data_IF_880563316272
#
_entry.id   IF_880563316272
#
_cell.length_a   1.000
_cell.length_b   1.000
_cell.length_c   1.000
_cell.angle_alpha   90.00
_cell.angle_beta   90.00
_cell.angle_gamma   90.00
#
_symmetry.space_group_name_H-M   'P 1'
#
loop_
_entity.id
_entity.type
_entity.pdbx_description
1 polymer ?
#
# COMPACT_ATOMS: atom_id res chain seq x y z
N UNK A 1 -23.60 44.59 8.22
CA UNK A 1 -24.16 43.75 6.71
C UNK A 1 -22.57 42.94 5.94
N UNK A 2 -21.51 43.65 6.21
CA UNK A 2 -20.74 42.81 5.25
C UNK A 2 -20.08 41.52 6.23
N UNK A 3 -20.61 41.46 7.24
CA UNK A 3 -20.72 40.40 7.87
C UNK A 3 -21.02 38.87 7.03
N UNK A 4 -22.24 39.56 7.04
CA UNK A 4 -22.95 38.05 6.29
C UNK A 4 -22.02 37.66 4.80
N UNK A 5 -21.31 38.49 3.86
CA UNK A 5 -20.95 38.07 2.75
C UNK A 5 -19.50 36.86 3.73
N UNK A 6 -19.62 37.34 4.35
CA UNK A 6 -18.48 36.39 4.95
C UNK A 6 -19.00 34.90 5.25
N UNK A 7 -19.61 35.14 5.52
CA UNK A 7 -20.56 33.61 6.04
C UNK A 7 -20.98 32.79 4.50
N UNK A 8 -20.89 33.77 4.11
CA UNK A 8 -21.32 32.77 2.73
C UNK A 8 -19.68 32.16 2.10
N UNK A 9 -18.68 33.10 2.00
CA UNK A 9 -17.38 32.87 1.95
C UNK A 9 -16.83 31.61 2.54
N UNK A 10 -17.88 31.55 4.32
CA UNK A 10 -17.19 30.38 4.22
C UNK A 10 -17.82 29.65 4.19
N UNK A 11 -18.64 29.51 3.81
CA UNK A 11 -19.76 28.03 3.40
C UNK A 11 -18.98 27.78 2.40
N UNK A 12 -18.67 28.64 1.60
CA UNK A 12 -18.03 27.93 0.40
C UNK A 12 -16.73 26.72 0.98
N UNK A 13 -16.25 26.97 1.76
CA UNK A 13 -15.05 26.39 2.04
C UNK A 13 -15.57 25.01 2.53
N UNK A 14 -16.46 25.13 2.78
CA UNK A 14 -17.34 23.77 3.25
C UNK A 14 -17.08 22.87 2.00
N UNK A 15 -16.79 23.42 1.23
CA UNK A 15 -16.48 22.62 -0.28
C UNK A 15 -15.23 21.64 -0.03
N UNK A 16 -14.50 22.41 0.98
CA UNK A 16 -13.55 21.22 1.35
C UNK A 16 -14.40 20.17 2.01
N UNK A 17 -15.75 20.20 2.06
CA UNK A 17 -15.84 18.81 2.60
C UNK A 17 -16.01 17.93 0.88
N UNK A 18 -15.70 18.28 -0.04
CA UNK A 18 -15.41 17.47 -1.20
C UNK A 18 -14.33 16.81 -1.17
N UNK A 19 -13.23 17.27 -0.07
CA UNK A 19 -12.14 16.37 -0.13
C UNK A 19 -12.52 15.47 0.49
N UNK A 20 -13.26 15.31 1.59
CA UNK A 20 -13.65 14.15 2.39
C UNK A 20 -13.89 12.69 1.64
N UNK A 21 -14.26 12.94 0.09
CA UNK A 21 -14.53 11.93 -0.85
C UNK A 21 -13.19 11.63 -1.27
N UNK A 22 -11.91 12.28 -1.21
CA UNK A 22 -10.94 11.62 -1.49
C UNK A 22 -10.32 10.97 -0.90
N UNK A 23 -9.13 9.92 -1.49
CA UNK A 23 -8.35 8.81 -1.15
C UNK A 23 -7.78 9.34 -0.13
N UNK A 24 -7.50 8.86 1.10
CA UNK A 24 -6.21 9.24 1.99
C UNK A 24 -4.77 8.12 1.25
N UNK A 25 -3.62 8.81 1.56
CA UNK A 25 -2.73 8.52 1.21
C UNK A 25 -1.62 8.22 2.67
N UNK A 26 -1.24 6.59 2.82
CA UNK A 26 -0.54 6.71 4.39
C UNK A 26 0.98 6.36 3.48
N UNK A 27 1.90 6.01 4.04
CA UNK A 27 3.33 5.87 3.98
C UNK A 27 2.93 4.07 4.10
N UNK A 28 4.34 3.96 2.67
CA UNK A 28 4.20 2.61 2.21
C UNK A 28 5.07 1.63 3.74
N UNK A 29 4.89 0.41 3.93
CA UNK A 29 5.56 -0.16 5.33
C UNK A 29 6.20 -1.24 4.77
N UNK A 30 7.22 -1.12 3.34
CA UNK A 30 8.84 -1.60 3.39
C UNK A 30 9.64 -2.28 4.40
N UNK A 31 9.92 -0.63 4.91
CA UNK A 31 10.57 -0.91 6.29
C UNK A 31 10.26 -2.13 6.95
N UNK A 32 8.98 -2.29 7.13
CA UNK A 32 8.58 -4.21 8.43
C UNK A 32 8.89 -4.80 7.70
N UNK A 33 9.06 -4.95 6.54
CA UNK A 33 9.68 -6.50 5.67
C UNK A 33 11.15 -6.54 5.64
N UNK A 34 11.79 -7.90 5.65
CA UNK A 34 13.20 -8.39 5.71
C UNK A 34 13.12 -9.56 5.58
N UNK A 35 13.03 -9.28 3.81
CA UNK A 35 13.35 -10.72 2.82
C UNK A 35 14.11 -11.48 3.40
N UNK A 36 14.03 -13.28 3.42
CA UNK A 36 14.73 -13.97 3.48
C UNK A 36 14.79 -15.50 3.52
N UNK A 37 15.38 -16.08 4.08
CA UNK A 37 14.57 -17.33 4.22
C UNK A 37 14.40 -17.84 5.75
N UNK A 38 13.37 -18.69 6.25
CA UNK A 38 13.45 -19.04 7.33
C UNK A 38 13.24 -20.62 7.23
N UNK A 39 14.51 -21.59 7.28
CA UNK A 39 14.28 -23.01 6.86
C UNK A 39 14.67 -23.19 5.03
N UNK A 40 13.68 -23.94 4.70
CA UNK A 40 13.76 -23.59 3.14
C UNK A 40 12.87 -23.03 2.31
N UNK A 41 12.00 -21.82 3.80
CA UNK A 41 11.06 -21.12 3.06
C UNK A 41 11.55 -19.91 2.82
N UNK A 42 11.12 -18.86 1.52
CA UNK A 42 11.59 -17.70 1.39
C UNK A 42 10.19 -16.88 1.76
N UNK A 43 10.64 -15.83 2.63
CA UNK A 43 9.62 -14.66 3.19
C UNK A 43 9.92 -13.61 3.67
N UNK A 44 8.83 -13.04 4.65
CA UNK A 44 9.43 -12.03 5.36
C UNK A 44 8.92 -12.13 6.50
N UNK A 45 9.10 -10.99 7.13
CA UNK A 45 8.31 -11.06 8.75
C UNK A 45 7.95 -9.94 8.73
N UNK A 46 6.50 -9.58 9.15
CA UNK A 46 6.06 -8.36 9.48
C UNK A 46 6.73 -8.25 11.09
N UNK A 47 7.91 -6.78 11.01
CA UNK A 47 8.46 -6.33 12.33
C UNK A 47 7.56 -5.09 12.70
N UNK A 48 6.79 -4.81 12.24
CA UNK A 48 5.96 -3.55 12.67
C UNK A 48 5.09 -4.14 13.68
N UNK A 49 4.30 -2.81 14.39
CA UNK A 49 3.50 -3.29 15.52
C UNK A 49 2.35 -3.59 15.04
N UNK A 50 1.97 -2.97 14.09
CA UNK A 50 0.67 -3.26 13.39
C UNK A 50 0.44 -4.13 12.39
N UNK A 51 -0.92 -4.82 11.97
CA UNK A 51 -0.82 -5.56 10.37
C UNK A 51 -0.33 -4.75 9.28
N UNK A 52 0.47 -5.22 8.05
CA UNK A 52 0.37 -4.69 6.73
C UNK A 52 -0.15 -5.52 5.53
N UNK A 53 -0.66 -4.92 4.81
CA UNK A 53 -0.85 -5.39 3.63
C UNK A 53 -0.08 -5.74 2.62
N UNK A 54 0.47 -6.75 2.26
CA UNK A 54 1.89 -7.63 1.46
C UNK A 54 0.56 -7.97 -0.16
N UNK A 55 1.45 -7.16 -0.87
CA UNK A 55 1.20 -6.98 -2.49
C UNK A 55 2.47 -8.36 -2.87
N UNK A 56 2.52 -9.07 -3.33
CA UNK A 56 3.73 -9.99 -3.90
C UNK A 56 2.83 -10.19 -5.51
N UNK A 57 4.30 -10.22 -6.20
CA UNK A 57 4.42 -10.63 -7.41
C UNK A 57 5.55 -11.29 -7.92
N UNK A 58 5.38 -12.87 -8.52
CA UNK A 58 6.60 -13.57 -9.18
C UNK A 58 6.50 -13.17 -10.54
N UNK A 59 7.76 -12.85 -10.63
CA UNK A 59 7.68 -11.98 -12.36
C UNK A 59 7.85 -13.36 -13.36
N UNK A 60 8.33 -14.74 -12.47
CA UNK A 60 8.44 -15.89 -13.92
C UNK A 60 7.17 -16.58 -14.30
N UNK A 61 6.13 -16.73 -12.98
CA UNK A 61 5.32 -17.13 -13.58
C UNK A 61 3.86 -16.23 -13.51
N UNK A 62 4.40 -14.96 -13.31
CA UNK A 62 3.37 -13.92 -13.21
C UNK A 62 2.10 -13.51 -11.99
N UNK A 63 2.57 -14.57 -11.07
CA UNK A 63 1.83 -15.19 -9.83
C UNK A 63 1.67 -14.09 -8.92
N UNK A 64 0.49 -13.40 -8.43
CA UNK A 64 -0.08 -12.46 -7.65
C UNK A 64 -0.28 -12.80 -6.03
N UNK A 65 0.00 -12.64 -5.54
CA UNK A 65 -0.58 -13.21 -4.04
C UNK A 65 -0.63 -11.91 -2.78
N UNK A 66 -1.56 -11.67 -2.77
CA UNK A 66 -2.05 -10.74 -1.22
C UNK A 66 -2.40 -11.27 -0.12
N UNK A 67 -1.50 -10.70 0.71
CA UNK A 67 -1.90 -11.15 1.86
C UNK A 67 -1.65 -10.41 3.02
N UNK A 68 -2.50 -10.42 4.18
CA UNK A 68 -2.53 -9.28 5.30
C UNK A 68 -2.10 -10.17 6.37
N UNK A 69 -0.80 -9.45 6.98
CA UNK A 69 0.38 -9.90 7.60
C UNK A 69 0.30 -9.41 9.42
N UNK A 70 0.08 -10.10 9.94
CA UNK A 70 -0.36 -9.19 11.83
C UNK A 70 1.23 -9.35 11.96
N UNK A 71 1.19 -8.72 13.48
CA UNK A 71 2.77 -8.14 13.46
C UNK A 71 3.64 -9.68 14.07
N UNK A 72 4.42 -9.56 14.09
CA UNK A 72 5.38 -10.40 14.06
C UNK A 72 4.97 -12.07 13.21
N UNK A 73 4.20 -12.11 12.14
CA UNK A 73 3.80 -13.21 11.35
C UNK A 73 5.07 -13.42 10.29
N UNK A 74 5.20 -14.39 10.04
CA UNK A 74 5.86 -14.63 8.61
C UNK A 74 4.55 -14.72 7.19
N UNK A 75 5.05 -14.12 6.58
CA UNK A 75 4.49 -14.24 5.54
C UNK A 75 5.55 -15.36 3.99
N UNK A 76 4.96 -16.56 3.24
CA UNK A 76 5.91 -17.15 2.59
C UNK A 76 4.52 -17.43 1.51
N UNK A 77 4.84 -16.23 -0.05
CA UNK A 77 4.29 -16.61 -0.95
C UNK A 77 4.33 -18.02 -1.51
N UNK A 78 5.52 -18.94 -1.44
CA UNK A 78 5.59 -19.98 -2.41
C UNK A 78 5.14 -19.99 -3.79
N UNK A 79 6.20 -18.99 -4.59
CA UNK A 79 5.83 -18.95 -5.91
C UNK A 79 7.78 -19.25 -6.00
N UNK A 80 7.61 -19.28 -7.46
CA UNK A 80 8.31 -19.50 -8.13
C UNK A 80 9.76 -18.23 -8.23
N UNK A 81 10.77 -17.96 -7.97
CA UNK A 81 11.54 -16.68 -7.58
C UNK A 81 12.42 -16.72 -9.21
N UNK A 82 12.78 -17.41 -9.70
CA UNK A 82 13.50 -17.63 -10.49
C UNK A 82 13.37 -16.25 -11.79
N UNK A 83 12.57 -16.00 -12.14
CA UNK A 83 12.12 -14.80 -12.97
C UNK A 83 12.42 -13.42 -12.22
N UNK A 84 12.40 -13.17 -10.78
CA UNK A 84 12.54 -12.29 -10.34
C UNK A 84 10.53 -12.08 -9.33
N UNK A 85 11.14 -11.34 -8.57
CA UNK A 85 9.79 -11.15 -7.92
C UNK A 85 9.71 -9.50 -7.83
N UNK A 86 8.75 -8.98 -7.24
CA UNK A 86 9.08 -7.59 -6.64
C UNK A 86 7.65 -7.49 -5.47
N UNK A 87 6.95 -6.42 -4.77
CA UNK A 87 6.19 -6.48 -3.69
C UNK A 87 6.12 -5.14 -3.39
N UNK A 88 4.86 -5.06 -2.87
CA UNK A 88 4.51 -4.09 -2.20
C UNK A 88 3.78 -3.88 -0.73
N UNK A 89 3.85 -3.06 0.22
CA UNK A 89 3.60 -3.00 1.95
C UNK A 89 3.00 -1.66 2.05
N UNK A 90 2.00 -2.05 2.21
CA UNK A 90 0.84 -1.02 2.89
C UNK A 90 0.20 -1.16 4.14
N UNK A 91 -0.53 -0.44 5.29
CA UNK A 91 -1.17 -0.30 6.13
C UNK A 91 -2.32 -1.06 5.47
N UNK A 92 -2.86 -2.16 6.69
CA UNK A 92 -4.18 -2.85 6.19
C UNK A 92 -5.41 -1.59 6.17
N UNK A 93 -5.96 -1.98 5.08
CA UNK A 93 -7.07 -1.19 4.21
C UNK A 93 -6.65 -0.06 3.44
N UNK A 94 -5.33 -0.22 2.80
CA UNK A 94 -4.45 0.86 2.05
C UNK A 94 -4.07 -0.33 0.79
N UNK A 95 -4.09 0.25 -0.51
CA UNK A 95 -3.50 -0.66 -1.49
C UNK A 95 -2.54 0.47 -2.28
N UNK A 96 -1.53 -0.13 -3.07
CA UNK A 96 -0.60 0.29 -3.60
C UNK A 96 -1.41 0.94 -4.94
N UNK A 97 -1.05 2.48 -5.75
CA UNK A 97 -1.80 2.73 -6.88
C UNK A 97 -1.35 2.89 -7.76
N UNK A 98 -0.35 1.50 -8.32
CA UNK A 98 0.27 0.90 -9.49
C UNK A 98 -0.15 -0.55 -9.56
N UNK A 99 -0.22 -1.14 -10.61
CA UNK A 99 -0.24 -2.26 -10.66
C UNK A 99 0.85 -2.73 -11.30
N UNK A 100 0.97 -4.28 -10.84
CA UNK A 100 2.14 -5.16 -11.32
C UNK A 100 1.83 -5.45 -12.97
N UNK A 101 3.11 -4.41 -13.87
CA UNK A 101 3.05 -4.80 -15.64
C UNK A 101 4.33 -4.19 -15.54
N UNK A 102 4.98 -4.47 -16.14
CA UNK A 102 5.93 -4.27 -17.24
C UNK A 102 6.47 -2.83 -17.16
N UNK A 103 6.11 -2.32 -17.35
CA UNK A 103 5.82 -0.74 -17.03
C UNK A 103 5.99 -0.15 -16.06
N UNK A 104 5.57 -0.52 -14.82
CA UNK A 104 5.50 -0.37 -13.57
C UNK A 104 7.06 -0.86 -12.86
N UNK A 105 7.40 -1.68 -13.79
CA UNK A 105 8.72 -2.48 -12.60
C UNK A 105 9.35 -1.53 -11.91
N UNK A 106 9.73 -0.32 -12.48
CA UNK A 106 10.65 0.11 -11.71
C UNK A 106 10.02 1.11 -10.60
N UNK A 107 8.81 1.63 -10.52
CA UNK A 107 8.39 2.07 -10.05
C UNK A 107 8.35 1.52 -8.79
N UNK A 108 8.13 0.20 -8.79
CA UNK A 108 7.94 -1.08 -7.58
C UNK A 108 9.10 -1.21 -7.02
N UNK A 109 9.87 -1.34 -7.55
CA UNK A 109 11.44 -1.67 -7.05
C UNK A 109 11.66 -0.64 -6.48
N UNK A 110 11.67 0.77 -7.07
CA UNK A 110 12.54 2.21 -5.93
C UNK A 110 11.24 2.07 -5.04
N UNK A 111 10.41 1.52 -4.72
CA UNK A 111 9.08 2.24 -4.09
C UNK A 111 8.38 3.15 -4.25
N UNK A 112 8.51 3.80 -5.59
CA UNK A 112 7.52 5.14 -5.92
C UNK A 112 5.98 4.64 -6.31
N UNK A 113 5.63 4.51 -5.09
CA UNK A 113 4.25 3.94 -5.15
C UNK A 113 3.59 5.08 -4.04
N UNK A 114 1.92 4.97 -4.08
CA UNK A 114 1.46 5.75 -2.61
C UNK A 114 0.42 4.65 -2.19
N UNK A 115 0.16 4.57 -1.05
CA UNK A 115 -0.89 3.15 -0.57
C UNK A 115 -2.04 4.39 -0.16
N UNK A 116 -2.93 3.86 -0.93
CA UNK A 116 -3.82 4.80 -0.81
C UNK A 116 -5.24 3.89 -0.22
N UNK A 117 -5.97 4.83 0.05
CA UNK A 117 -7.14 3.94 1.15
C UNK A 117 -8.07 3.18 -0.01
N UNK A 118 -8.44 2.05 0.50
CA UNK A 118 -9.50 1.53 -0.20
C UNK A 118 -10.92 1.81 -0.69
N UNK A 119 -11.11 2.65 -0.13
CA UNK A 119 -12.34 3.81 0.39
C UNK A 119 -12.18 5.47 0.44
N UNK A 120 -12.99 6.12 -0.19
CA UNK A 120 -12.80 7.31 0.08
C UNK A 120 -12.93 8.18 1.33
N UNK A 121 -12.25 8.66 2.17
CA UNK A 121 -12.74 9.00 3.23
C UNK A 121 -11.82 8.31 4.51
N UNK A 122 -11.27 7.20 4.11
CA UNK A 122 -10.87 6.14 5.22
C UNK A 122 -9.74 6.66 5.64
#
# INVERSE_FOLDING_TARGET
>A
MTARCYALSCALVMLGATDASAQQIKAHMEACTEWGRSGSEFGTRNSCDRPISILFMALGDQRVVEREVPPGAWFGPSADLSGGWMFTACPVGYAPNIRFAAENKTAILDSLYNCLSARPGV
#
